data_IF_425612549193
#
_entry.id   IF_425612549193
#
_cell.length_a   1.000
_cell.length_b   1.000
_cell.length_c   1.000
_cell.angle_alpha   90.00
_cell.angle_beta   90.00
_cell.angle_gamma   90.00
#
_symmetry.space_group_name_H-M   'P 1'
#
loop_
_entity.id
_entity.type
_entity.pdbx_description
1 polymer ?
#
# COMPACT_ATOMS: atom_id res chain seq x y z
N UNK A 1 -26.51 -19.18 11.23
CA UNK A 1 -25.78 -18.80 9.64
C UNK A 1 -25.57 -17.70 9.11
N UNK A 2 -25.91 -16.88 8.88
CA UNK A 2 -25.78 -15.12 8.43
C UNK A 2 -24.68 -14.61 9.75
N UNK A 3 -24.91 -14.52 10.69
CA UNK A 3 -23.65 -13.97 11.66
C UNK A 3 -21.91 -14.10 11.45
N UNK A 4 -21.68 -15.67 11.27
CA UNK A 4 -20.44 -16.13 10.65
C UNK A 4 -19.68 -15.77 9.50
N UNK A 5 -21.19 -15.58 8.17
CA UNK A 5 -20.42 -14.79 6.90
C UNK A 5 -20.39 -13.47 7.25
N UNK A 6 -21.01 -12.54 7.84
CA UNK A 6 -20.31 -10.97 7.73
C UNK A 6 -19.56 -10.78 8.65
N UNK A 7 -18.67 -11.78 9.42
CA UNK A 7 -17.37 -11.58 9.87
C UNK A 7 -16.47 -12.07 8.92
N UNK A 8 -16.83 -12.89 8.33
CA UNK A 8 -15.78 -13.35 6.84
C UNK A 8 -15.52 -12.71 5.65
N UNK A 9 -16.78 -11.79 5.77
CA UNK A 9 -16.53 -10.75 4.41
C UNK A 9 -16.10 -9.67 5.23
N UNK A 10 -16.48 -9.15 6.00
CA UNK A 10 -15.06 -8.25 6.72
C UNK A 10 -13.85 -8.92 6.79
N UNK A 11 -13.45 -9.80 7.07
CA UNK A 11 -12.22 -10.13 7.37
C UNK A 11 -11.04 -10.00 6.03
N UNK A 12 -11.89 -10.70 4.86
CA UNK A 12 -11.87 -10.93 3.53
C UNK A 12 -11.65 -9.57 2.71
N UNK A 13 -12.37 -8.15 2.90
CA UNK A 13 -12.65 -6.67 2.47
C UNK A 13 -11.19 -6.27 3.22
N UNK A 14 -10.83 -6.79 4.36
CA UNK A 14 -10.10 -5.60 5.24
C UNK A 14 -8.77 -6.04 4.96
N UNK A 15 -8.52 -7.18 4.22
CA UNK A 15 -7.03 -7.96 3.88
C UNK A 15 -7.00 -7.04 2.64
N UNK A 16 -7.90 -7.60 1.49
CA UNK A 16 -8.29 -7.53 -0.03
C UNK A 16 -7.72 -5.50 0.21
N UNK A 17 -7.99 -4.75 1.11
CA UNK A 17 -7.65 -3.45 1.00
C UNK A 17 -6.59 -2.82 2.03
N UNK A 18 -5.79 -3.94 2.45
CA UNK A 18 -4.30 -3.74 2.66
C UNK A 18 -3.38 -4.01 1.90
N UNK A 19 -4.07 -5.17 1.23
CA UNK A 19 -2.61 -5.40 -0.03
C UNK A 19 -2.78 -4.35 -1.05
N UNK A 20 -3.82 -3.88 -1.29
CA UNK A 20 -4.31 -2.94 -2.23
C UNK A 20 -3.77 -1.82 -2.13
N UNK A 21 -3.46 -1.05 -1.01
CA UNK A 21 -2.76 -0.16 -0.64
C UNK A 21 -1.17 -0.53 -0.73
N UNK A 22 -0.90 -1.77 -0.48
CA UNK A 22 0.33 -1.94 -1.03
C UNK A 22 0.92 -2.32 -2.18
N UNK A 23 -0.09 -2.83 -2.92
CA UNK A 23 -0.21 -2.85 -4.67
C UNK A 23 0.23 -1.24 -5.05
N UNK A 24 -0.39 -0.69 -4.82
CA UNK A 24 -1.10 0.90 -5.09
C UNK A 24 0.33 1.55 -5.00
N UNK A 25 1.31 1.22 -4.18
CA UNK A 25 2.55 2.12 -3.81
C UNK A 25 3.86 0.65 -4.54
N UNK A 26 3.57 -0.50 -5.16
CA UNK A 26 4.75 -0.79 -5.95
C UNK A 26 4.65 -0.32 -7.04
N UNK A 27 2.99 -0.17 -7.85
CA UNK A 27 2.41 0.14 -9.06
C UNK A 27 3.10 1.76 -9.20
N UNK A 28 3.08 2.22 -8.11
CA UNK A 28 3.05 4.16 -8.28
C UNK A 28 4.79 3.94 -9.11
N UNK A 29 5.36 3.25 -8.05
CA UNK A 29 7.38 3.27 -8.14
C UNK A 29 7.35 3.29 -9.45
N UNK A 30 6.54 1.77 -10.43
CA UNK A 30 7.03 1.42 -11.66
C UNK A 30 6.72 2.90 -12.39
N UNK A 31 5.73 2.88 -12.10
CA UNK A 31 5.15 4.60 -12.80
C UNK A 31 6.21 5.02 -13.38
N UNK A 32 6.96 5.55 -11.63
CA UNK A 32 7.99 6.71 -11.20
C UNK A 32 9.24 5.95 -12.31
N UNK A 33 9.28 4.77 -12.66
CA UNK A 33 10.60 4.41 -13.33
C UNK A 33 10.13 4.72 -15.02
N UNK A 34 9.06 4.99 -15.34
CA UNK A 34 8.86 5.36 -16.64
C UNK A 34 8.90 6.32 -16.67
N UNK A 35 8.62 7.65 -15.76
CA UNK A 35 9.11 8.92 -15.80
C UNK A 35 10.28 8.98 -16.29
N UNK A 36 11.21 8.10 -14.89
CA UNK A 36 12.51 8.42 -15.19
C UNK A 36 13.11 8.49 -16.71
N UNK A 37 12.55 7.28 -16.78
CA UNK A 37 13.03 6.85 -18.63
C UNK A 37 12.37 8.07 -19.61
N UNK A 38 10.91 8.96 -19.20
CA UNK A 38 10.60 9.71 -20.43
C UNK A 38 11.71 10.82 -20.17
N UNK A 39 12.12 11.49 -18.50
CA UNK A 39 13.03 12.46 -18.72
C UNK A 39 14.68 12.20 -19.00
N UNK A 40 14.53 10.97 -19.90
CA UNK A 40 16.11 10.79 -20.00
C UNK A 40 16.81 10.27 -19.44
N UNK A 41 16.60 10.00 -18.03
CA UNK A 41 17.65 8.86 -17.40
C UNK A 41 18.73 8.10 -17.37
N UNK A 42 19.65 7.72 -17.65
CA UNK A 42 20.65 7.08 -17.78
C UNK A 42 20.24 5.64 -17.78
N UNK A 43 21.03 4.45 -17.95
CA UNK A 43 20.88 3.02 -17.41
C UNK A 43 21.33 2.96 -15.98
N UNK A 44 22.63 3.47 -15.63
CA UNK A 44 22.90 3.91 -14.49
C UNK A 44 22.26 4.43 -13.66
N UNK A 45 21.59 5.63 -13.80
CA UNK A 45 20.25 6.07 -12.90
C UNK A 45 19.28 5.40 -12.40
N UNK A 46 18.72 4.56 -13.37
CA UNK A 46 18.05 3.58 -13.06
C UNK A 46 18.19 2.45 -12.69
N UNK A 47 19.84 2.10 -12.52
CA UNK A 47 20.24 1.04 -11.84
C UNK A 47 20.52 1.22 -10.25
N UNK A 48 20.40 2.54 -10.13
CA UNK A 48 20.87 3.27 -8.84
C UNK A 48 19.47 3.45 -7.97
N UNK A 49 18.01 3.88 -8.95
CA UNK A 49 16.74 3.67 -8.66
C UNK A 49 16.05 2.34 -8.12
N UNK A 50 16.88 1.22 -8.60
CA UNK A 50 16.32 -0.51 -8.29
C UNK A 50 16.56 -0.71 -6.71
N UNK A 51 17.95 0.44 -6.40
CA UNK A 51 18.13 -0.19 -5.23
C UNK A 51 16.46 -0.30 -4.16
N UNK A 52 16.00 0.86 -4.47
CA UNK A 52 14.50 0.53 -3.33
C UNK A 52 13.71 -0.39 -3.08
N UNK A 53 14.11 -1.47 -4.30
CA UNK A 53 13.56 -3.11 -3.37
C UNK A 53 14.00 -3.82 -2.61
N UNK A 54 15.49 -3.65 -2.21
CA UNK A 54 16.58 -4.64 -1.59
C UNK A 54 15.41 -4.61 -0.39
N UNK A 55 14.76 -3.41 0.19
CA UNK A 55 14.23 -4.12 1.55
C UNK A 55 13.19 -5.09 1.50
N UNK A 56 12.49 -5.06 0.29
CA UNK A 56 11.56 -6.66 0.23
C UNK A 56 12.13 -7.98 0.16
N UNK A 57 13.66 -7.87 -0.20
CA UNK A 57 14.19 -9.29 0.01
C UNK A 57 14.98 -9.49 1.86
N UNK A 58 15.31 -7.81 2.43
CA UNK A 58 15.63 -8.23 3.44
C UNK A 58 14.77 -7.74 4.54
N UNK A 59 13.65 -8.13 4.37
CA UNK A 59 12.32 -8.06 5.56
C UNK A 59 12.38 -9.06 6.56
N UNK A 60 12.86 -9.94 6.46
CA UNK A 60 13.05 -11.27 7.35
C UNK A 60 13.85 -10.73 8.69
N UNK A 61 15.17 -9.87 8.13
CA UNK A 61 15.48 -9.35 9.10
C UNK A 61 15.12 -8.60 10.38
N UNK A 62 14.12 -8.18 10.45
CA UNK A 62 13.22 -7.50 11.31
C UNK A 62 12.04 -7.59 11.85
N UNK A 63 11.88 -9.11 11.06
CA UNK A 63 10.45 -8.94 11.12
C UNK A 63 10.20 -9.80 12.71
N UNK A 64 10.98 -10.31 13.44
CA UNK A 64 10.70 -10.67 14.81
C UNK A 64 10.78 -9.85 15.67
N UNK A 65 11.15 -8.25 14.95
CA UNK A 65 11.10 -7.13 15.83
C UNK A 65 9.51 -6.62 16.08
N UNK A 66 9.01 -6.85 15.30
CA UNK A 66 7.50 -6.09 15.06
C UNK A 66 6.67 -7.42 15.72
N UNK A 67 7.17 -8.83 15.75
CA UNK A 67 6.70 -9.92 16.79
C UNK A 67 6.78 -9.96 18.23
N UNK A 68 7.67 -9.51 18.56
CA UNK A 68 8.37 -9.17 19.92
C UNK A 68 7.60 -7.57 21.25
N UNK A 69 7.61 -6.70 19.99
CA UNK A 69 7.09 -5.60 20.58
C UNK A 69 5.88 -5.12 20.74
N UNK A 70 4.70 -5.18 21.22
CA UNK A 70 3.52 -5.03 20.81
C UNK A 70 2.79 -4.08 22.06
N UNK A 71 1.74 -3.23 21.96
CA UNK A 71 0.61 -2.32 22.88
C UNK A 71 -0.55 -3.64 23.27
N UNK A 72 -0.30 -3.77 24.55
CA UNK A 72 -1.36 -4.61 24.77
C UNK A 72 -3.18 -4.65 24.31
N UNK A 73 -3.34 -3.23 24.60
CA UNK A 73 -4.42 -2.71 23.96
C UNK A 73 -4.87 -2.52 22.66
N UNK A 74 -3.85 -2.62 21.83
CA UNK A 74 -4.11 -2.51 20.24
C UNK A 74 -3.79 -3.85 19.84
N UNK A 75 -2.82 -4.85 20.21
CA UNK A 75 -2.74 -6.10 19.88
C UNK A 75 -1.78 -5.34 18.81
N UNK A 76 -1.45 -6.80 18.49
CA UNK A 76 0.85 -7.21 17.80
C UNK A 76 0.66 -6.31 16.51
N UNK A 77 -0.79 -7.01 16.03
CA UNK A 77 -0.52 -6.49 14.21
C UNK A 77 -0.95 -4.84 14.20
N UNK A 78 -1.54 -4.51 14.82
CA UNK A 78 -2.21 -3.18 14.61
C UNK A 78 -1.09 -2.11 15.27
N UNK A 79 -0.21 -2.70 16.76
CA UNK A 79 0.28 -1.59 16.76
C UNK A 79 1.42 -1.06 16.11
N UNK A 80 1.60 -1.94 14.90
CA UNK A 80 2.51 -1.41 13.85
C UNK A 80 2.12 -1.21 12.79
N UNK A 81 0.93 -1.68 12.20
CA UNK A 81 0.60 -1.07 10.80
C UNK A 81 -0.04 0.09 10.97
N UNK A 82 -0.94 0.88 11.91
CA UNK A 82 -0.99 2.48 12.02
C UNK A 82 -0.13 3.10 12.37
N UNK A 83 0.74 2.82 12.83
CA UNK A 83 2.18 4.04 12.39
C UNK A 83 2.25 3.80 11.39
N UNK A 84 3.08 2.90 10.59
CA UNK A 84 3.32 2.33 9.39
C UNK A 84 2.95 3.46 8.33
N UNK A 85 1.35 2.88 7.84
CA UNK A 85 0.43 3.70 7.42
C UNK A 85 0.24 4.58 7.61
N UNK A 86 0.11 5.35 8.30
CA UNK A 86 0.32 6.77 8.57
C UNK A 86 0.97 7.53 8.26
N UNK A 87 2.37 6.88 8.61
CA UNK A 87 4.13 7.75 8.09
C UNK A 87 4.01 7.42 6.68
N UNK A 88 3.48 6.27 5.68
CA UNK A 88 3.33 6.38 4.54
C UNK A 88 2.76 7.44 3.88
N UNK A 89 1.46 7.74 4.00
CA UNK A 89 0.76 8.69 3.78
C UNK A 89 1.15 10.01 4.05
N UNK A 90 1.50 10.13 5.09
CA UNK A 90 2.49 11.40 5.06
C UNK A 90 3.39 11.55 4.52
N UNK A 91 4.67 10.72 4.19
CA UNK A 91 5.57 10.73 3.21
C UNK A 91 4.68 10.70 1.66
N UNK A 92 4.12 10.23 1.15
CA UNK A 92 2.95 10.53 -0.27
C UNK A 92 2.89 11.90 -0.14
N UNK A 93 1.97 12.41 1.02
CA UNK A 93 1.48 13.39 0.67
C UNK A 93 2.55 14.70 0.69
N UNK A 94 3.42 14.66 1.41
CA UNK A 94 4.74 15.84 1.10
C UNK A 94 5.42 15.45 -0.30
N UNK A 95 5.55 14.19 -0.20
CA UNK A 95 6.05 13.74 -2.03
C UNK A 95 5.25 14.65 -2.80
N UNK A 96 4.30 14.36 -3.34
CA UNK A 96 3.62 15.21 -4.20
C UNK A 96 3.47 16.70 -4.48
N UNK A 97 4.32 17.20 -3.16
CA UNK A 97 4.59 18.92 -3.90
C UNK A 97 6.07 18.75 -4.38
N UNK A 98 6.94 17.91 -3.83
CA UNK A 98 8.11 17.63 -4.78
C UNK A 98 8.78 17.06 -5.48
N UNK A 99 7.75 15.78 -6.27
CA UNK A 99 8.07 14.97 -6.61
C UNK A 99 8.39 15.60 -8.24
N UNK A 100 7.52 15.85 -9.02
CA UNK A 100 7.65 16.50 -10.31
C UNK A 100 9.22 17.24 -10.32
N UNK A 101 9.43 17.81 -9.29
CA UNK A 101 10.98 18.97 -9.27
C UNK A 101 11.78 17.91 -9.30
N UNK A 102 11.54 16.68 -8.31
CA UNK A 102 12.66 15.72 -8.04
C UNK A 102 12.97 14.73 -9.57
N UNK A 103 11.87 14.57 -10.23
CA UNK A 103 11.99 14.15 -11.84
C UNK A 103 12.57 14.79 -12.49
N UNK A 104 12.23 16.33 -12.49
CA UNK A 104 12.90 16.77 -13.92
C UNK A 104 14.34 17.65 -13.27
N UNK A 105 15.21 17.30 -11.90
CA UNK A 105 16.24 17.81 -11.82
C UNK A 105 16.81 16.60 -12.15
N UNK A 106 16.21 15.36 -11.72
CA UNK A 106 16.88 14.22 -11.53
C UNK A 106 17.73 13.93 -10.90
N UNK A 107 16.98 14.59 -9.53
CA UNK A 107 17.81 14.04 -7.84
C UNK A 107 17.28 12.63 -7.39
N UNK A 108 18.23 11.57 -7.91
CA UNK A 108 17.56 9.83 -8.36
C UNK A 108 18.36 9.84 -6.99
N UNK A 109 19.76 10.36 -6.31
CA UNK A 109 19.74 10.04 -5.16
C UNK A 109 18.92 10.10 -3.96
N UNK A 110 18.45 11.12 -4.06
CA UNK A 110 17.19 11.78 -3.46
C UNK A 110 16.17 10.85 -3.42
N UNK A 111 15.57 10.79 -4.85
CA UNK A 111 14.66 9.88 -4.76
C UNK A 111 14.67 8.49 -4.78
N UNK A 112 15.87 8.03 -4.31
CA UNK A 112 16.39 6.69 -4.32
C UNK A 112 16.47 6.66 -2.86
N UNK A 113 16.51 7.49 -1.89
CA UNK A 113 16.44 7.46 -0.89
C UNK A 113 15.24 7.65 -0.06
N UNK A 114 13.95 8.75 -0.68
CA UNK A 114 12.60 8.41 -0.33
C UNK A 114 12.45 7.51 -0.38
N UNK A 115 12.29 6.86 -1.76
CA UNK A 115 11.58 5.59 -2.64
C UNK A 115 12.15 4.10 -0.93
N UNK A 116 13.19 4.13 -1.20
CA UNK A 116 13.79 3.04 -0.27
C UNK A 116 13.14 2.75 0.99
N UNK A 117 13.08 3.97 1.68
CA UNK A 117 12.17 4.02 3.41
C UNK A 117 10.96 3.81 2.82
N UNK A 118 10.36 4.71 2.24
CA UNK A 118 8.70 3.75 1.74
C UNK A 118 9.05 2.26 1.11
N UNK A 119 9.62 1.92 1.14
CA UNK A 119 9.99 0.34 0.45
C UNK A 119 10.74 -0.25 2.01
N UNK A 120 10.69 0.32 2.97
CA UNK A 120 11.20 -0.41 4.21
C UNK A 120 9.73 -0.01 4.91
N UNK A 121 9.25 0.95 4.69
CA UNK A 121 8.06 1.00 5.66
C UNK A 121 6.66 -0.12 5.06
N UNK A 122 6.63 -0.15 3.73
CA UNK A 122 6.11 -1.06 2.97
C UNK A 122 6.15 -2.97 3.28
N UNK A 123 7.21 -2.73 2.98
CA UNK A 123 8.08 -4.24 3.90
C UNK A 123 7.95 -4.80 4.81
N UNK A 124 7.70 -3.58 5.88
CA UNK A 124 8.11 -3.86 7.39
C UNK A 124 5.85 -4.24 7.36
N UNK A 125 4.75 -3.36 6.65
CA UNK A 125 3.59 -3.53 6.44
C UNK A 125 3.07 -4.79 5.95
N UNK A 126 4.21 -5.45 5.34
CA UNK A 126 3.32 -6.52 4.53
C UNK A 126 3.82 -8.02 5.66
N UNK A 127 4.63 -7.65 6.52
CA UNK A 127 4.88 -8.81 7.62
C UNK A 127 3.99 -8.63 8.32
N UNK A 128 3.57 -7.73 8.81
CA UNK A 128 2.47 -7.33 9.64
C UNK A 128 1.34 -7.50 9.40
N UNK A 129 0.67 -7.42 7.68
CA UNK A 129 -0.37 -8.01 7.11
C UNK A 129 -0.30 -9.38 7.25
N UNK A 130 0.33 -9.89 6.27
CA UNK A 130 1.15 -11.33 6.71
C UNK A 130 0.58 -12.34 7.82
N UNK A 131 0.66 -11.77 8.76
CA UNK A 131 0.72 -12.22 10.28
C UNK A 131 -0.67 -12.21 10.52
N UNK A 132 -1.43 -10.94 10.34
CA UNK A 132 -2.61 -10.50 10.41
C UNK A 132 -3.72 -11.32 9.62
N UNK A 133 -3.29 -11.54 8.85
CA UNK A 133 -4.06 -12.38 7.47
C UNK A 133 -4.08 -14.25 7.85
N UNK A 134 -3.21 -14.39 8.43
CA UNK A 134 -2.88 -16.18 9.41
C UNK A 134 -4.30 -15.82 10.28
N UNK A 135 -3.89 -14.78 11.10
CA UNK A 135 -4.47 -14.95 12.48
C UNK A 135 -6.15 -14.85 12.39
N UNK A 136 -6.51 -13.78 11.28
CA UNK A 136 -7.77 -13.70 11.09
C UNK A 136 -8.60 -14.96 10.14
N UNK A 137 -7.61 -15.63 9.18
CA UNK A 137 -7.89 -17.15 8.72
C UNK A 137 -7.71 -18.23 9.34
N UNK A 138 -7.33 -18.43 10.77
CA UNK A 138 -6.75 -19.51 11.60
C UNK A 138 -7.53 -20.48 11.34
N UNK A 139 -9.06 -20.18 11.73
CA UNK A 139 -10.17 -21.18 11.94
C UNK A 139 -11.14 -21.22 10.34
N UNK A 140 -10.13 -20.66 9.79
CA UNK A 140 -10.58 -20.81 8.18
C UNK A 140 -9.98 -21.56 7.10
N UNK A 141 -10.35 -21.58 5.95
CA UNK A 141 -9.26 -22.16 4.61
C UNK A 141 -8.44 -21.50 4.76
N UNK A 142 -7.55 -21.55 5.04
CA UNK A 142 -5.69 -20.79 5.24
C UNK A 142 -5.48 -20.61 3.64
N UNK A 143 -5.77 -21.16 2.75
CA UNK A 143 -5.36 -20.60 1.39
C UNK A 143 -6.59 -19.10 0.97
N UNK A 144 -7.24 -19.21 1.39
CA UNK A 144 -8.34 -17.62 1.48
C UNK A 144 -7.03 -16.34 1.55
N UNK A 145 -6.05 -16.52 2.50
CA UNK A 145 -5.10 -15.43 2.84
C UNK A 145 -4.04 -15.01 1.61
N UNK A 146 -3.95 -16.07 0.87
CA UNK A 146 -2.60 -15.76 -0.51
C UNK A 146 -3.82 -15.31 -1.18
N UNK A 147 -4.91 -15.95 -1.26
CA UNK A 147 -5.95 -15.47 -2.58
C UNK A 147 -5.86 -13.33 -2.43
N UNK A 148 -6.13 -13.41 -1.04
CA UNK A 148 -6.40 -12.22 -1.00
C UNK A 148 -5.19 -11.03 -1.19
N UNK A 149 -4.24 -11.83 -0.73
CA UNK A 149 -3.11 -10.92 -1.55
C UNK A 149 -2.95 -11.00 -2.72
N UNK A 150 -2.91 -11.70 -3.42
CA UNK A 150 -2.90 -11.44 -4.71
C UNK A 150 -3.44 -10.32 -5.60
N UNK A 151 -5.21 -11.10 -4.88
CA UNK A 151 -6.21 -10.09 -5.80
C UNK A 151 -5.63 -8.67 -5.05
N UNK A 152 -5.64 -7.91 -3.90
CA UNK A 152 -5.13 -6.94 -3.66
C UNK A 152 -4.08 -6.22 -4.39
N UNK A 153 -3.16 -7.28 -4.48
CA UNK A 153 -1.80 -6.24 -5.05
C UNK A 153 -1.75 -5.99 -6.22
N UNK A 154 -2.85 -7.17 -6.98
CA UNK A 154 -2.46 -6.87 -8.40
C UNK A 154 -3.54 -5.78 -9.04
N UNK A 155 -4.96 -5.39 -8.38
CA UNK A 155 -5.47 -4.11 -8.23
C UNK A 155 -4.69 -3.19 -7.99
N UNK A 156 -4.26 -3.16 -7.11
CA UNK A 156 -3.16 -1.88 -6.73
C UNK A 156 -2.43 -1.45 -7.73
N UNK A 157 -1.69 -2.42 -8.00
CA UNK A 157 -0.43 -2.44 -8.79
C UNK A 157 -1.08 -1.59 -10.24
N UNK A 158 -1.81 -2.22 -10.92
CA UNK A 158 -2.85 -2.11 -12.46
C UNK A 158 -3.40 -0.47 -11.81
N UNK A 159 -4.29 -0.08 -10.61
CA UNK A 159 -4.78 1.14 -10.62
C UNK A 159 -3.53 2.53 -9.73
N UNK A 160 -2.35 2.06 -9.93
CA UNK A 160 -1.31 2.76 -9.97
C UNK A 160 -0.03 3.11 -11.26
N UNK A 161 -0.37 1.87 -11.95
CA UNK A 161 0.79 1.96 -12.82
C UNK A 161 -0.01 2.19 -13.75
N UNK A 162 -1.07 1.88 -14.48
CA UNK A 162 -1.90 2.12 -15.77
C UNK A 162 -2.87 3.55 -15.79
N UNK A 163 -3.35 3.52 -14.43
CA UNK A 163 -4.11 4.55 -14.60
C UNK A 163 -4.03 5.95 -14.10
N UNK A 164 -2.61 5.90 -13.41
CA UNK A 164 -1.83 7.55 -13.80
C UNK A 164 -1.24 7.65 -15.12
N UNK A 165 -0.53 6.90 -15.83
CA UNK A 165 0.29 7.20 -17.12
C UNK A 165 -0.57 7.70 -18.08
N UNK A 166 -1.98 6.61 -18.00
CA UNK A 166 -2.81 6.02 -18.87
C UNK A 166 -3.69 7.92 -18.92
N UNK A 167 -3.92 8.47 -17.79
CA UNK A 167 -4.54 9.07 -17.55
C UNK A 167 -4.02 10.60 -17.31
N UNK A 168 -3.05 10.50 -16.93
CA UNK A 168 -2.41 11.53 -17.04
C UNK A 168 -1.97 12.54 -18.15
N UNK A 169 -1.63 11.58 -19.41
CA UNK A 169 -1.55 11.32 -20.91
C UNK A 169 -3.03 12.83 -20.98
N UNK A 170 -2.13 13.98 -22.08
CA UNK A 170 -3.55 14.53 -22.58
C UNK A 170 -4.38 14.39 -23.33
N UNK A 171 -3.33 13.46 -24.53
CA UNK A 171 -3.93 12.46 -25.88
C UNK A 171 -5.15 12.10 -25.33
N UNK A 172 -4.73 10.93 -24.47
CA UNK A 172 -5.94 9.31 -24.19
C UNK A 172 -6.61 10.59 -23.71
N UNK A 173 -6.99 11.15 -22.85
CA UNK A 173 -8.42 11.72 -21.96
C UNK A 173 -9.01 12.78 -23.09
N UNK A 174 -7.93 13.42 -24.02
CA UNK A 174 -8.83 13.99 -25.14
C UNK A 174 -9.39 13.24 -26.43
N UNK A 175 -8.66 11.87 -26.70
CA UNK A 175 -9.44 11.22 -27.63
C UNK A 175 -10.31 10.27 -26.76
N UNK A 176 -10.15 9.79 -26.01
CA UNK A 176 -11.40 8.55 -25.27
C UNK A 176 -12.37 9.09 -24.47
N UNK A 177 -12.10 10.20 -23.21
CA UNK A 177 -12.85 10.55 -22.58
C UNK A 177 -13.36 11.87 -23.09
N UNK A 178 -12.84 13.05 -23.55
CA UNK A 178 -13.30 14.19 -23.66
C UNK A 178 -14.09 14.34 -25.19
N UNK A 179 -13.74 13.80 -26.20
CA UNK A 179 -14.09 13.50 -27.71
C UNK A 179 -15.22 12.85 -27.30
N UNK A 180 -15.72 12.08 -27.12
CA UNK A 180 -17.11 10.70 -26.41
C UNK A 180 -18.17 11.78 -25.75
N UNK A 181 -17.63 12.65 -24.46
CA UNK A 181 -18.19 13.65 -23.87
C UNK A 181 -18.64 15.14 -24.44
N UNK A 182 -18.00 15.67 -25.62
CA UNK A 182 -18.15 16.82 -26.10
C UNK A 182 -17.83 17.68 -25.49
N UNK A 183 -16.64 17.35 -24.79
CA UNK A 183 -16.04 18.56 -23.92
C UNK A 183 -14.76 18.96 -24.48
N UNK A 184 -14.13 20.38 -24.47
CA UNK A 184 -13.65 21.23 -25.46
C UNK A 184 -11.67 20.33 -24.57
N UNK A 185 -11.25 20.11 -25.62
CA UNK A 185 -9.91 19.65 -25.91
C UNK A 185 -9.09 20.12 -24.74
N UNK A 186 -8.20 19.45 -23.74
CA UNK A 186 -7.13 20.63 -22.90
C UNK A 186 -5.59 19.75 -22.62
N UNK A 187 -4.56 20.51 -22.77
CA UNK A 187 -3.21 20.44 -22.64
C UNK A 187 -2.86 19.52 -21.67
N UNK A 188 -3.61 19.81 -20.38
CA UNK A 188 -3.55 18.48 -19.34
C UNK A 188 -4.30 17.15 -19.34
N UNK A 189 -3.46 15.99 -18.84
CA UNK A 189 -4.89 14.92 -18.29
C UNK A 189 -5.77 14.83 -17.51
N UNK A 190 -6.62 13.96 -16.98
CA UNK A 190 -7.65 14.14 -16.20
C UNK A 190 -7.28 14.44 -14.14
N UNK A 191 -6.28 14.30 -14.36
CA UNK A 191 -5.31 14.40 -12.83
C UNK A 191 -3.94 14.96 -13.35
N UNK A 192 -3.10 15.36 -12.64
CA UNK A 192 -1.91 15.50 -12.36
C UNK A 192 -0.70 14.56 -11.32
N UNK A 193 0.17 14.38 -11.62
CA UNK A 193 1.30 13.52 -10.85
C UNK A 193 1.47 13.78 -9.38
N UNK A 194 1.25 15.10 -9.33
CA UNK A 194 0.78 15.86 -7.74
C UNK A 194 -0.28 15.55 -7.14
N UNK A 195 -1.40 15.58 -7.78
CA UNK A 195 -3.09 14.95 -7.24
C UNK A 195 -2.91 13.74 -7.25
N UNK A 196 -2.40 12.92 -8.22
CA UNK A 196 -2.61 11.51 -7.78
C UNK A 196 -1.94 10.76 -6.69
N UNK A 197 -0.43 11.55 -6.18
CA UNK A 197 0.39 10.99 -5.29
C UNK A 197 -0.38 11.89 -4.13
N UNK A 198 -0.98 12.77 -3.88
CA UNK A 198 -1.52 13.60 -3.00
C UNK A 198 -3.11 12.04 -2.81
N UNK A 199 -3.35 12.66 -3.61
CA UNK A 199 -4.53 11.29 -3.48
C UNK A 199 -4.03 9.89 -2.66
N UNK A 200 -2.95 9.24 -3.23
CA UNK A 200 -2.95 8.03 -2.41
C UNK A 200 -2.24 7.97 -1.56
N UNK A 201 -1.46 9.40 -0.83
CA UNK A 201 -1.66 9.36 0.55
C UNK A 201 -2.49 9.22 1.07
N UNK A 202 -3.50 10.33 0.66
CA UNK A 202 -4.64 10.74 1.82
C UNK A 202 -5.59 9.49 2.05
N UNK A 203 -5.32 8.18 0.56
CA UNK A 203 -6.01 7.03 1.25
C UNK A 203 -5.43 6.25 1.92
N UNK A 204 -4.68 6.67 2.44
CA UNK A 204 -3.65 5.58 3.18
C UNK A 204 -3.95 6.10 4.79
N UNK A 205 -4.38 7.35 4.80
CA UNK A 205 -4.84 8.22 6.25
C UNK A 205 -6.20 7.49 6.38
N UNK A 206 -6.87 7.83 5.50
CA UNK A 206 -8.54 7.18 4.79
C UNK A 206 -8.41 5.61 5.65
N UNK A 207 -7.85 4.72 4.88
CA UNK A 207 -8.17 3.40 5.57
C UNK A 207 -7.39 2.82 6.64
N UNK A 208 -6.33 3.66 6.81
CA UNK A 208 -5.84 3.71 8.62
C UNK A 208 -6.97 4.13 9.65
N UNK A 209 -7.35 5.36 9.02
CA UNK A 209 -9.04 5.79 10.12
C UNK A 209 -10.20 4.62 10.32
N UNK A 210 -10.21 4.02 9.16
CA UNK A 210 -11.70 2.94 8.90
C UNK A 210 -10.77 1.81 10.05
N UNK A 211 -10.21 1.02 9.39
CA UNK A 211 -9.32 0.08 10.22
C UNK A 211 -9.27 0.53 11.60
N UNK A 212 -8.75 1.67 12.07
CA UNK A 212 -9.06 2.01 13.49
C UNK A 212 -10.24 1.72 13.91
N UNK A 213 -11.16 1.96 13.40
CA UNK A 213 -12.91 2.08 13.77
C UNK A 213 -13.36 0.93 13.67
N UNK A 214 -13.03 0.02 13.11
CA UNK A 214 -13.08 -1.28 12.88
C UNK A 214 -12.68 -2.42 13.84
N UNK A 215 -11.16 -1.95 14.22
CA UNK A 215 -10.70 -3.01 15.16
C UNK A 215 -10.61 -2.48 16.81
N UNK A 216 -11.09 -1.38 16.82
CA UNK A 216 -10.85 -0.58 18.13
C UNK A 216 -11.72 -1.37 19.35
N UNK A 217 -13.21 -1.25 18.46
CA UNK A 217 -14.29 -1.63 19.78
C UNK A 217 -14.39 -2.92 19.49
N UNK A 218 -13.23 -3.80 18.89
CA UNK A 218 -13.08 -5.67 19.42
C UNK A 218 -12.30 -5.81 20.09
N UNK A 219 -12.82 -5.43 21.84
CA UNK A 219 -12.03 -5.78 23.46
C UNK A 219 -12.04 -7.68 23.30
N UNK A 220 -12.42 -8.16 22.23
CA UNK A 220 -12.96 -9.56 22.02
C UNK A 220 -11.41 -10.51 21.16
N UNK A 221 -10.78 -10.06 20.26
CA UNK A 221 -9.75 -10.66 19.56
C UNK A 221 -8.86 -11.44 21.38
N UNK A 222 -8.40 -10.75 21.94
CA UNK A 222 -7.53 -11.39 23.13
C UNK A 222 -8.25 -12.40 23.64
N UNK A 223 -9.73 -12.12 23.79
CA UNK A 223 -10.06 -13.04 24.43
C UNK A 223 -9.96 -14.70 23.62
N UNK A 224 -10.52 -14.60 23.14
CA UNK A 224 -10.24 -15.88 21.59
C UNK A 224 -8.32 -16.86 21.69
N UNK A 225 -7.83 -15.39 21.55
CA UNK A 225 -6.30 -16.03 21.60
C UNK A 225 -5.93 -16.99 23.15
N UNK A 226 -6.61 -15.60 24.07
CA UNK A 226 -6.19 -16.50 25.64
C UNK A 226 -7.19 -18.45 25.91
N UNK A 227 -8.06 -18.27 24.96
CA UNK A 227 -8.66 -19.52 25.05
C UNK A 227 -8.31 -20.71 23.96
N UNK A 228 -7.59 -20.47 23.25
CA UNK A 228 -6.99 -21.08 22.44
C UNK A 228 -5.54 -21.77 22.85
N UNK A 229 -4.67 -21.10 23.59
CA UNK A 229 -3.17 -21.14 24.36
C UNK A 229 -3.64 -22.04 25.36
N UNK A 230 -4.90 -22.07 26.35
CA UNK A 230 -5.51 -22.83 27.47
C UNK A 230 -6.08 -23.83 27.04
N UNK A 231 -6.03 -24.38 25.88
CA UNK A 231 -7.00 -25.30 24.94
C UNK A 231 -5.62 -26.57 24.92
N UNK A 232 -4.81 -25.89 24.26
CA UNK A 232 -2.93 -26.08 23.91
C UNK A 232 -2.45 -26.94 24.92
N UNK A 233 -2.88 -26.46 26.01
CA UNK A 233 -2.13 -26.89 27.52
C UNK A 233 -3.09 -27.78 28.66
N UNK A 234 -3.76 -28.39 27.76
CA UNK A 234 -4.60 -29.91 28.64
C UNK A 234 -4.97 -30.83 27.48
#
# INVERSE_FOLDING_TARGET
MPRKQNHLTLHILTIIILYLLQGFVQGFTSSIQLYLAFYKASWQEQGIFSWIFYPFSLKILWAPIFDSIYHYRFGRYLTWLIPIQITIGIIFIILSFYLEYLLINRQIVTLTIIFFFIYFLIASQDVVVDGLSVLLFSNLNPQYASTCQTIGQVIGYFLSSTVLITFESSNFTNEYIRKPLSLPERSSGLFSLKEFTFFGGSQFIIVNIIILVIFFPKKSLNKTINFNIQKKKK
#
